data_IF_745375436679
#
_entry.id   IF_745375436679
#
_cell.length_a   1.000
_cell.length_b   1.000
_cell.length_c   1.000
_cell.angle_alpha   90.00
_cell.angle_beta   90.00
_cell.angle_gamma   90.00
#
_symmetry.space_group_name_H-M   'P 1'
#
loop_
_entity.id
_entity.type
_entity.pdbx_description
1 polymer ?
#
# COMPACT_ATOMS: atom_id res chain seq x y z
N UNK A 1 -14.21 -1.31 -8.47
CA UNK A 1 -14.28 -0.36 -7.17
C UNK A 1 -13.98 -1.34 -6.09
N UNK A 2 -15.62 -2.07 -6.11
CA UNK A 2 -15.60 -2.67 -4.38
C UNK A 2 -14.37 -3.56 -3.92
N UNK A 3 -13.49 -4.50 -4.57
CA UNK A 3 -12.69 -5.49 -4.74
C UNK A 3 -11.23 -4.45 -4.23
N UNK A 4 -11.02 -3.58 -4.73
CA UNK A 4 -10.11 -2.74 -4.65
C UNK A 4 -10.10 -2.18 -3.14
N UNK A 5 -11.02 -1.76 -2.64
CA UNK A 5 -11.75 -1.18 -0.94
C UNK A 5 -11.73 -2.50 -0.17
N UNK A 6 -12.60 -3.18 -0.53
CA UNK A 6 -12.00 -4.50 0.21
C UNK A 6 -10.50 -5.06 0.26
N UNK A 7 -9.87 -4.60 -0.57
CA UNK A 7 -8.24 -5.00 -0.09
C UNK A 7 -7.54 -4.04 0.28
N UNK A 8 -7.60 -2.75 -0.01
CA UNK A 8 -7.02 -1.71 0.64
C UNK A 8 -7.51 -0.84 2.17
N UNK A 9 -8.92 -1.44 2.02
CA UNK A 9 -9.09 -0.65 3.75
C UNK A 9 -8.39 -1.43 4.67
N UNK A 10 -8.41 -2.95 4.97
CA UNK A 10 -7.38 -3.68 5.84
C UNK A 10 -6.42 -3.42 6.24
N UNK A 11 -5.95 -3.13 5.39
CA UNK A 11 -4.51 -2.31 5.13
C UNK A 11 -4.07 -0.69 5.61
N UNK A 12 -4.73 -0.39 5.86
CA UNK A 12 -5.01 1.23 5.91
C UNK A 12 -4.75 1.83 4.58
N UNK A 13 -4.25 1.78 3.29
CA UNK A 13 -4.23 2.39 1.85
C UNK A 13 -5.18 3.29 1.30
N UNK A 14 -5.18 4.40 1.39
CA UNK A 14 -5.31 5.34 0.65
C UNK A 14 -5.75 5.13 -0.68
N UNK A 15 -6.62 5.13 -1.16
CA UNK A 15 -7.05 5.50 -2.72
C UNK A 15 -7.86 6.22 -3.49
N UNK A 16 -7.79 7.32 -4.67
CA UNK A 16 -8.92 8.37 -5.04
C UNK A 16 -8.67 7.96 -6.60
N UNK A 17 -10.44 7.84 -6.83
CA UNK A 17 -11.10 8.02 -8.37
C UNK A 17 -10.84 9.49 -8.51
N UNK A 18 -10.16 10.05 -9.15
CA UNK A 18 -10.87 11.32 -10.04
C UNK A 18 -11.08 11.22 -11.37
N UNK A 19 -12.08 11.71 -12.30
CA UNK A 19 -12.44 11.86 -13.09
C UNK A 19 -11.62 12.69 -14.07
N UNK A 20 -11.14 12.35 -15.04
CA UNK A 20 -10.14 12.67 -16.40
C UNK A 20 -10.77 14.01 -17.25
N UNK A 21 -10.26 14.80 -17.83
CA UNK A 21 -11.07 15.93 -18.67
C UNK A 21 -11.69 15.42 -19.59
N UNK A 22 -11.67 14.02 -20.18
CA UNK A 22 -12.79 13.77 -21.36
C UNK A 22 -14.03 12.73 -20.79
N UNK A 23 -14.06 12.03 -18.83
CA UNK A 23 -14.56 11.52 -18.65
C UNK A 23 -16.32 10.95 -19.35
N UNK A 24 -16.64 12.44 -19.34
CA UNK A 24 -18.16 12.32 -19.89
C UNK A 24 -18.10 11.35 -21.74
N UNK A 25 -17.20 11.86 -22.24
CA UNK A 25 -16.92 10.92 -23.53
C UNK A 25 -16.79 9.59 -23.42
N UNK A 26 -15.43 9.19 -22.73
CA UNK A 26 -15.31 8.14 -21.81
C UNK A 26 -15.21 7.96 -20.85
N UNK A 27 -15.63 7.39 -20.03
CA UNK A 27 -15.71 6.69 -18.72
C UNK A 27 -14.46 6.03 -17.99
N UNK A 28 -13.10 5.61 -19.13
CA UNK A 28 -12.27 5.35 -18.67
C UNK A 28 -11.04 6.52 -18.47
N UNK A 29 -11.53 7.64 -19.10
CA UNK A 29 -10.46 8.19 -18.73
C UNK A 29 -10.52 9.05 -17.24
N UNK A 30 -9.73 8.49 -16.53
CA UNK A 30 -9.68 8.78 -15.05
C UNK A 30 -8.41 8.92 -14.48
N UNK A 31 -8.19 9.30 -13.47
CA UNK A 31 -6.59 9.00 -12.71
C UNK A 31 -7.25 8.42 -11.26
N UNK A 32 -6.18 7.90 -10.70
CA UNK A 32 -6.40 7.08 -8.93
C UNK A 32 -5.43 7.67 -8.50
N UNK A 33 -5.55 8.72 -7.75
CA UNK A 33 -4.53 9.09 -5.84
C UNK A 33 -4.54 7.78 -5.38
N UNK A 34 -3.37 7.84 -5.38
CA UNK A 34 -2.92 6.14 -4.60
C UNK A 34 -1.72 6.57 -3.45
N UNK A 35 -1.89 5.99 -2.07
CA UNK A 35 -0.47 6.39 -1.27
C UNK A 35 0.32 5.31 -0.98
N UNK A 36 1.87 6.01 -1.45
CA UNK A 36 2.55 5.06 -1.94
C UNK A 36 3.53 4.40 -0.63
N UNK A 37 2.58 3.92 -0.05
CA UNK A 37 2.64 2.93 1.29
C UNK A 37 3.19 1.63 0.84
N UNK A 38 4.19 1.00 1.87
CA UNK A 38 4.64 -0.17 1.80
C UNK A 38 3.89 -1.21 2.89
N UNK A 39 2.96 -2.02 2.70
CA UNK A 39 2.58 -2.70 3.68
C UNK A 39 3.59 -4.27 3.98
N UNK A 40 4.11 -4.93 5.27
CA UNK A 40 4.68 -5.74 5.11
C UNK A 40 3.63 -7.10 6.19
N UNK A 41 3.59 -8.16 5.60
CA UNK A 41 2.55 -9.04 6.17
C UNK A 41 3.72 -10.36 6.34
N UNK A 42 3.19 -10.65 7.90
CA UNK A 42 3.74 -12.03 8.21
C UNK A 42 3.44 -13.03 7.49
N UNK A 43 3.77 -14.93 7.78
CA UNK A 43 3.46 -15.97 6.73
C UNK A 43 1.51 -16.26 6.66
N UNK A 44 1.03 -15.61 8.30
CA UNK A 44 -0.22 -15.86 8.43
C UNK A 44 -0.80 -15.04 7.48
N UNK A 45 -0.54 -13.71 7.33
CA UNK A 45 -1.22 -12.79 6.29
C UNK A 45 -1.56 -11.31 6.93
N UNK A 46 -0.85 -11.68 7.99
CA UNK A 46 -0.94 -10.03 9.50
C UNK A 46 -0.23 -9.17 8.95
N UNK A 47 -0.52 -7.44 9.03
CA UNK A 47 0.55 -6.81 9.14
C UNK A 47 0.93 -6.52 10.02
N UNK A 48 2.33 -7.00 9.69
CA UNK A 48 3.47 -6.93 10.79
C UNK A 48 4.05 -5.39 10.53
N UNK A 49 4.08 -4.69 9.83
CA UNK A 49 4.43 -3.48 9.66
C UNK A 49 4.57 -2.77 8.08
N UNK A 50 4.20 -1.08 8.55
CA UNK A 50 4.03 0.04 7.56
C UNK A 50 4.66 0.95 7.31
N UNK A 51 5.45 1.16 6.13
CA UNK A 51 6.35 2.39 5.77
C UNK A 51 5.62 3.29 4.86
N UNK A 52 6.14 4.48 5.31
CA UNK A 52 5.54 5.41 4.57
C UNK A 52 6.48 6.62 4.00
N UNK A 53 6.25 7.23 2.59
CA UNK A 53 7.18 8.05 2.02
C UNK A 53 8.00 9.13 3.26
N UNK A 54 9.04 9.74 3.44
CA UNK A 54 10.33 9.42 1.69
C UNK A 54 10.47 8.27 2.55
N UNK A 55 10.90 7.73 1.52
CA UNK A 55 11.71 5.72 1.85
C UNK A 55 13.37 6.17 1.87
N UNK A 56 14.17 6.09 2.75
CA UNK A 56 15.06 5.38 3.36
C UNK A 56 15.63 3.95 3.17
N UNK A 57 15.81 3.36 2.30
CA UNK A 57 16.44 2.10 1.83
C UNK A 57 17.44 1.33 3.13
N UNK A 58 18.62 2.04 3.99
CA UNK A 58 19.06 1.54 4.81
C UNK A 58 17.63 1.27 6.06
N UNK A 59 17.11 2.14 6.57
CA UNK A 59 16.40 2.24 7.72
C UNK A 59 15.38 1.02 7.55
N UNK A 60 14.85 1.17 5.98
CA UNK A 60 14.17 -0.17 6.16
C UNK A 60 14.63 -1.66 5.84
N UNK A 61 15.79 -1.91 5.55
CA UNK A 61 16.90 -2.99 5.52
C UNK A 61 16.82 -3.38 6.92
N UNK A 62 17.25 -2.28 8.04
CA UNK A 62 17.54 -2.67 9.18
C UNK A 62 16.76 -3.04 9.98
N UNK A 63 15.39 -2.31 9.61
CA UNK A 63 14.23 -2.77 10.39
C UNK A 63 13.34 -4.48 9.78
N UNK A 64 13.69 -4.80 8.52
CA UNK A 64 13.81 -5.74 7.84
C UNK A 64 14.58 -6.33 8.33
N UNK A 65 15.71 -7.07 8.83
CA UNK A 65 16.75 -7.43 9.86
C UNK A 65 15.92 -8.00 10.96
N UNK A 66 15.54 -6.82 11.79
CA UNK A 66 15.22 -6.75 13.41
C UNK A 66 13.51 -7.45 12.87
N UNK A 67 12.92 -7.44 12.03
CA UNK A 67 12.14 -8.52 11.98
C UNK A 67 12.26 -9.99 11.59
N UNK A 68 12.68 -10.14 10.46
CA UNK A 68 13.52 -11.60 10.41
C UNK A 68 14.09 -12.24 12.15
N UNK A 69 15.11 -11.67 12.52
CA UNK A 69 15.95 -12.06 13.27
C UNK A 69 15.11 -12.30 14.42
N UNK A 70 13.53 -11.62 15.20
CA UNK A 70 12.46 -11.90 15.97
C UNK A 70 11.99 -13.33 15.68
N UNK A 71 11.81 -13.80 14.17
CA UNK A 71 10.76 -14.54 13.95
C UNK A 71 11.55 -15.90 13.62
N UNK A 72 12.93 -16.05 13.61
CA UNK A 72 14.53 -17.20 13.37
C UNK A 72 13.73 -17.98 14.74
N UNK A 73 13.55 -19.72 14.13
CA UNK A 73 13.84 -20.29 15.39
C UNK A 73 14.42 -20.41 16.00
#
# INVERSE_FOLDING_TARGET
>A
VPSLERFATPLGLVFQKAPGKNFKANPNDYSMDHSASIAVLDPEGRLAGLMRPPFDPKMIASDLTKLTGKTAP
#
